data_IF_299474086751
#
_entry.id   IF_299474086751
#
_cell.length_a   1.000
_cell.length_b   1.000
_cell.length_c   1.000
_cell.angle_alpha   90.00
_cell.angle_beta   90.00
_cell.angle_gamma   90.00
#
_symmetry.space_group_name_H-M   'P 1'
#
loop_
_entity.id
_entity.type
_entity.pdbx_description
1 polymer ?
#
# COMPACT_ATOMS: atom_id res chain seq x y z
N UNK A 1 13.72 13.18 -9.09
CA UNK A 1 13.07 13.19 -10.62
C UNK A 1 14.17 12.13 -11.72
N UNK A 2 13.98 11.11 -11.47
CA UNK A 2 15.19 10.08 -12.42
C UNK A 2 14.57 10.38 -13.99
N UNK A 3 15.30 10.87 -14.59
CA UNK A 3 15.00 11.36 -16.27
C UNK A 3 15.00 10.24 -17.39
N UNK A 4 13.96 9.84 -17.82
CA UNK A 4 13.70 8.54 -18.42
C UNK A 4 15.36 8.56 -19.25
N UNK A 5 16.10 9.36 -19.26
CA UNK A 5 17.59 8.69 -19.85
C UNK A 5 18.45 7.96 -18.68
N UNK A 6 18.16 8.38 -17.72
CA UNK A 6 19.09 7.98 -16.40
C UNK A 6 19.17 6.39 -16.85
N UNK A 7 17.88 6.01 -17.11
CA UNK A 7 17.81 4.41 -16.85
C UNK A 7 18.68 3.99 -18.46
N UNK A 8 18.92 4.47 -18.98
CA UNK A 8 19.19 3.59 -20.24
C UNK A 8 21.11 3.24 -19.99
N UNK A 9 21.15 2.28 -19.75
CA UNK A 9 22.21 1.38 -19.96
C UNK A 9 22.98 1.15 -21.36
N UNK A 10 24.01 1.48 -22.18
CA UNK A 10 24.56 0.96 -23.42
C UNK A 10 23.88 -0.25 -23.90
N UNK A 11 22.62 -0.46 -24.11
CA UNK A 11 22.17 -1.30 -25.26
C UNK A 11 20.89 -1.07 -25.29
N UNK A 12 20.61 -0.61 -26.42
CA UNK A 12 19.10 -0.10 -27.25
C UNK A 12 17.87 -0.11 -27.27
N UNK A 13 18.05 -2.00 -27.02
CA UNK A 13 16.86 -3.12 -26.97
C UNK A 13 16.67 -3.40 -26.08
N UNK A 14 17.93 -3.84 -24.52
CA UNK A 14 17.06 -4.43 -23.77
C UNK A 14 17.68 -3.83 -22.31
N UNK A 15 17.68 -2.75 -21.65
CA UNK A 15 18.07 -2.51 -20.38
C UNK A 15 17.38 -3.42 -19.10
N UNK A 16 18.20 -3.82 -18.14
CA UNK A 16 18.26 -3.99 -16.77
C UNK A 16 19.23 -3.48 -15.61
N UNK A 17 17.55 -3.19 -15.11
CA UNK A 17 18.19 -2.28 -13.16
C UNK A 17 18.84 -3.36 -12.30
N UNK A 18 19.68 -3.34 -12.18
CA UNK A 18 20.69 -4.20 -11.11
C UNK A 18 20.44 -3.24 -9.64
N UNK A 19 20.79 -4.41 -8.72
CA UNK A 19 20.99 -4.02 -7.21
C UNK A 19 19.54 -4.55 -6.44
N UNK A 20 18.95 -5.12 -7.52
CA UNK A 20 17.39 -5.08 -7.12
C UNK A 20 17.33 -6.35 -6.10
N UNK A 21 16.90 -6.95 -4.81
CA UNK A 21 17.56 -7.66 -4.59
C UNK A 21 16.46 -9.34 -5.15
N UNK A 22 17.66 -10.12 -5.48
CA UNK A 22 17.47 -11.48 -6.07
C UNK A 22 16.42 -12.14 -5.35
N UNK A 23 16.28 -12.40 -4.09
CA UNK A 23 14.64 -13.03 -3.08
C UNK A 23 13.48 -11.90 -3.37
N UNK A 24 13.34 -11.24 -4.73
CA UNK A 24 11.99 -10.04 -4.85
C UNK A 24 11.85 -11.10 -5.93
N UNK A 25 10.50 -11.61 -5.51
CA UNK A 25 9.55 -12.11 -6.54
C UNK A 25 8.93 -11.24 -7.06
N UNK A 26 9.06 -10.13 -7.83
CA UNK A 26 8.07 -8.76 -8.58
C UNK A 26 7.03 -9.26 -9.58
N UNK A 27 6.06 -8.68 -9.17
CA UNK A 27 4.88 -8.88 -9.61
C UNK A 27 3.67 -7.42 -10.99
N UNK A 28 3.62 -6.61 -9.69
CA UNK A 28 3.06 -5.63 -10.10
C UNK A 28 4.23 -4.44 -10.40
N UNK A 29 4.06 -3.72 -11.39
CA UNK A 29 5.23 -2.62 -11.72
C UNK A 29 4.25 -1.36 -11.93
N UNK A 30 4.45 -0.04 -11.49
CA UNK A 30 3.89 0.52 -11.99
C UNK A 30 5.17 1.95 -11.89
N UNK A 31 4.23 3.22 -13.05
CA UNK A 31 4.79 4.19 -13.09
C UNK A 31 4.33 5.44 -12.42
N UNK A 32 4.72 6.52 -11.22
CA UNK A 32 3.62 7.44 -10.82
C UNK A 32 3.91 8.42 -11.72
N UNK A 33 2.77 9.54 -11.42
CA UNK A 33 2.41 10.80 -11.82
C UNK A 33 4.09 11.90 -11.69
N UNK A 34 4.72 11.63 -10.78
CA UNK A 34 5.76 12.14 -10.92
C UNK A 34 7.59 11.39 -11.42
N UNK A 35 6.79 10.21 -12.06
CA UNK A 35 8.35 9.76 -12.69
C UNK A 35 8.58 8.78 -11.64
N UNK A 36 8.17 8.46 -10.70
CA UNK A 36 9.34 7.48 -10.01
C UNK A 36 8.57 6.22 -10.17
N UNK A 37 9.16 5.40 -10.76
CA UNK A 37 8.92 3.52 -10.21
C UNK A 37 8.74 3.09 -9.37
N UNK A 38 7.41 2.49 -9.22
CA UNK A 38 7.18 1.67 -7.98
C UNK A 38 7.08 -0.05 -8.48
N UNK A 39 7.55 -1.02 -7.43
CA UNK A 39 7.35 -2.38 -7.82
C UNK A 39 6.60 -3.54 -6.63
N UNK A 40 5.65 -4.14 -6.34
CA UNK A 40 5.22 -4.77 -5.13
C UNK A 40 5.86 -6.16 -5.38
N UNK A 41 5.90 -6.72 -4.54
CA UNK A 41 6.82 -7.76 -4.16
C UNK A 41 5.84 -9.09 -3.55
N UNK A 42 6.11 -9.92 -3.71
CA UNK A 42 4.99 -11.67 -3.15
C UNK A 42 5.97 -11.48 -2.04
N UNK A 43 5.45 -10.48 -0.59
CA UNK A 43 5.82 -11.07 0.77
C UNK A 43 7.23 -10.06 1.19
N UNK A 44 8.02 -9.26 0.68
CA UNK A 44 8.80 -8.17 0.71
C UNK A 44 7.81 -6.89 0.63
N UNK A 45 6.61 -6.47 0.55
CA UNK A 45 6.10 -5.30 0.70
C UNK A 45 6.50 -4.54 -0.81
N UNK A 46 5.94 -3.19 -1.02
CA UNK A 46 5.95 -2.06 -1.67
C UNK A 46 7.71 -1.53 -1.82
N UNK A 47 7.95 -1.13 -3.02
CA UNK A 47 9.45 -0.75 -2.89
C UNK A 47 9.08 0.59 -4.31
N UNK A 48 9.97 1.39 -3.81
CA UNK A 48 10.21 2.55 -5.07
C UNK A 48 11.59 2.90 -4.97
N UNK A 49 11.52 2.95 -6.53
CA UNK A 49 13.38 3.57 -6.79
C UNK A 49 13.52 4.67 -6.84
N UNK A 50 14.32 4.91 -5.99
CA UNK A 50 14.52 6.82 -5.84
C UNK A 50 15.82 7.26 -6.46
N UNK A 51 16.86 6.28 -6.69
CA UNK A 51 17.85 6.69 -7.28
C UNK A 51 18.36 5.69 -8.08
N UNK A 52 19.64 5.51 -8.74
CA UNK A 52 20.68 4.53 -8.92
C UNK A 52 22.15 5.39 -8.65
N UNK A 53 22.66 4.03 -7.75
CA UNK A 53 24.05 4.28 -7.81
C UNK A 53 25.55 5.06 -8.89
N UNK A 54 26.41 4.90 -8.78
CA UNK A 54 27.32 5.19 -9.24
C UNK A 54 27.55 3.86 -10.48
N UNK A 55 27.43 2.74 -9.80
CA UNK A 55 27.48 1.44 -10.75
C UNK A 55 26.00 1.21 -11.40
N UNK A 56 25.35 2.00 -10.78
CA UNK A 56 23.92 1.80 -12.09
C UNK A 56 23.20 0.61 -11.41
N UNK A 57 23.31 0.64 -9.80
CA UNK A 57 22.44 -0.20 -9.26
C UNK A 57 21.15 0.64 -8.81
N UNK A 58 20.03 -0.05 -8.54
CA UNK A 58 18.89 1.11 -7.74
C UNK A 58 18.72 0.90 -6.26
N UNK A 59 18.65 2.33 -5.56
CA UNK A 59 18.51 2.62 -4.86
C UNK A 59 17.15 2.70 -4.57
N UNK A 60 16.67 1.47 -3.32
CA UNK A 60 15.03 1.28 -2.98
C UNK A 60 14.90 2.00 -1.58
N UNK A 61 13.51 2.73 -1.73
CA UNK A 61 13.09 2.97 -0.77
C UNK A 61 11.71 1.76 -0.09
N UNK A 62 11.67 1.37 0.61
CA UNK A 62 10.36 0.04 0.89
C UNK A 62 9.52 0.85 1.92
N UNK A 63 8.17 -0.14 1.34
CA UNK A 63 7.13 0.24 2.53
C UNK A 63 6.48 -0.68 2.97
N UNK A 64 6.38 -1.51 4.14
CA UNK A 64 5.55 -2.91 4.70
C UNK A 64 4.54 -2.71 5.25
N UNK A 65 4.27 -4.02 6.43
CA UNK A 65 3.34 -3.59 6.96
C UNK A 65 3.71 -3.08 8.29
N UNK A 66 5.01 -2.80 8.63
CA UNK A 66 5.49 -1.82 9.35
C UNK A 66 5.36 -0.34 9.54
N UNK A 67 4.66 -0.31 8.01
CA UNK A 67 4.67 1.28 7.87
C UNK A 67 3.02 1.33 7.23
N UNK A 68 2.38 0.51 7.45
CA UNK A 68 0.80 0.75 7.28
C UNK A 68 0.12 -0.26 6.56
N UNK A 69 0.93 -1.11 5.85
CA UNK A 69 0.68 -1.72 4.39
C UNK A 69 -0.34 -3.06 4.88
N UNK A 70 -1.37 -3.23 4.50
CA UNK A 70 -2.44 -4.63 4.95
C UNK A 70 -1.62 -6.13 4.52
N UNK A 71 -0.80 -5.59 3.93
CA UNK A 71 0.39 -7.10 3.67
C UNK A 71 1.35 -6.50 2.80
N UNK A 72 2.47 -7.41 3.40
CA UNK A 72 3.99 -7.43 2.78
C UNK A 72 3.55 -8.35 1.11
N UNK A 73 2.47 -8.63 0.78
CA UNK A 73 2.13 -9.64 -0.54
C UNK A 73 1.52 -8.70 -1.27
N UNK A 74 2.17 -7.80 -2.15
CA UNK A 74 1.28 -6.82 -3.25
C UNK A 74 0.82 -8.08 -4.55
N UNK A 75 -0.01 -7.35 -4.73
CA UNK A 75 -1.19 -8.26 -6.21
C UNK A 75 -0.54 -6.90 -7.01
N UNK A 76 -1.40 -5.93 -7.22
CA UNK A 76 -1.52 -5.03 -7.75
C UNK A 76 -1.18 -3.66 -7.49
N UNK A 77 -0.77 -2.92 -8.73
CA UNK A 77 -0.76 -1.40 -8.32
C UNK A 77 -1.32 -0.54 -9.53
N UNK A 78 -1.85 0.02 -9.15
CA UNK A 78 -2.35 1.47 -9.82
C UNK A 78 -2.32 2.84 -9.41
N UNK A 79 -2.55 3.80 -10.23
CA UNK A 79 -1.90 5.15 -10.33
C UNK A 79 -3.78 6.09 -9.73
N UNK A 80 -3.96 6.57 -8.82
CA UNK A 80 -5.03 7.53 -9.25
C UNK A 80 -4.64 8.99 -9.17
N UNK A 81 -5.64 9.75 -9.73
CA UNK A 81 -5.85 11.01 -10.48
C UNK A 81 -4.78 12.16 -9.29
N UNK A 82 -5.20 11.57 -8.21
CA UNK A 82 -4.72 12.76 -7.28
C UNK A 82 -3.20 12.74 -7.10
N UNK A 83 -2.40 11.97 -7.15
CA UNK A 83 -1.24 11.56 -6.77
C UNK A 83 -1.48 10.27 -5.78
N UNK A 84 -2.29 9.19 -5.44
CA UNK A 84 -2.63 8.08 -4.77
C UNK A 84 -2.33 7.27 -5.18
N UNK A 85 -1.30 6.11 -5.03
CA UNK A 85 -1.28 4.76 -5.68
C UNK A 85 -2.02 4.15 -4.72
N UNK A 86 -2.83 3.34 -5.30
CA UNK A 86 -3.76 2.52 -4.87
C UNK A 86 -3.09 1.02 -5.07
N UNK A 87 -2.97 0.07 -4.00
CA UNK A 87 -2.20 -1.35 -4.01
C UNK A 87 -3.18 -2.00 -4.05
N UNK A 88 -3.87 -3.29 -4.35
CA UNK A 88 -4.23 -4.66 -3.84
C UNK A 88 -3.22 -5.36 -3.50
N UNK A 89 -3.50 -6.48 -2.46
CA UNK A 89 -2.98 -7.31 -1.09
C UNK A 89 -3.82 -8.53 -1.11
N UNK A 90 -3.18 -9.43 -0.70
CA UNK A 90 -3.86 -10.67 -0.37
C UNK A 90 -4.67 -10.09 1.38
N UNK A 91 -4.74 -9.34 1.75
CA UNK A 91 -5.21 -8.59 2.73
C UNK A 91 -6.22 -7.63 2.90
N UNK A 92 -6.53 -7.29 1.26
CA UNK A 92 -7.02 -5.66 1.45
C UNK A 92 -6.48 -4.60 0.32
N UNK A 93 -7.01 -3.46 0.07
CA UNK A 93 -6.32 -2.82 -0.52
C UNK A 93 -5.65 -1.62 0.64
N UNK A 94 -4.86 -0.91 -0.12
CA UNK A 94 -4.17 0.28 0.54
C UNK A 94 -4.24 1.66 -0.18
N UNK A 95 -4.07 2.52 0.13
CA UNK A 95 -4.00 4.08 -0.49
C UNK A 95 -2.66 4.46 -0.19
N UNK A 96 -1.61 4.74 -0.92
CA UNK A 96 -0.57 5.76 0.10
C UNK A 96 -0.58 6.72 -1.01
N UNK A 97 -0.55 7.85 0.02
CA UNK A 97 -0.51 9.31 -0.58
C UNK A 97 1.27 9.48 -1.10
N UNK A 98 1.55 9.89 -2.30
CA UNK A 98 3.08 9.66 -2.67
C UNK A 98 4.06 10.90 -1.96
N UNK A 99 3.18 11.85 -1.90
CA UNK A 99 3.69 13.02 -1.24
C UNK A 99 3.97 13.18 0.20
N UNK A 100 2.79 12.30 0.93
CA UNK A 100 3.03 12.33 2.68
C UNK A 100 3.17 11.02 2.78
N UNK A 101 3.74 10.19 2.51
CA UNK A 101 3.96 8.65 2.29
C UNK A 101 2.79 8.35 3.57
N UNK A 102 1.69 8.71 4.03
CA UNK A 102 0.24 8.37 4.73
C UNK A 102 -0.31 6.93 3.62
N UNK A 103 -0.04 6.04 4.08
CA UNK A 103 -0.94 4.65 3.89
C UNK A 103 -2.29 4.59 4.69
N UNK A 104 -3.48 4.29 3.99
CA UNK A 104 -4.34 3.70 4.43
C UNK A 104 -4.79 2.93 3.84
N UNK A 105 -5.05 1.82 5.11
CA UNK A 105 -5.83 -0.05 4.29
C UNK A 105 -7.18 0.38 4.50
N UNK A 106 -8.02 -0.44 3.92
CA UNK A 106 -9.36 -0.97 3.58
C UNK A 106 -9.40 -2.46 3.52
N UNK A 107 -10.79 -3.00 4.00
CA UNK A 107 -10.78 -4.22 4.57
C UNK A 107 -12.22 -4.61 3.43
N UNK A 108 -12.99 -5.89 5.06
CA UNK A 108 -14.17 -5.97 3.99
C UNK A 108 -15.12 -5.52 5.08
N UNK A 109 -14.90 -4.17 6.16
CA UNK A 109 -15.93 -3.51 6.82
C UNK A 109 -15.95 -2.54 5.92
N UNK A 110 -15.12 -2.04 4.74
CA UNK A 110 -15.10 -1.28 4.38
C UNK A 110 -15.69 -1.45 2.61
N UNK A 111 -16.34 -2.81 3.10
CA UNK A 111 -17.32 -3.14 1.85
C UNK A 111 -16.39 -4.00 0.73
N UNK A 112 -15.21 -4.01 0.93
CA UNK A 112 -14.33 -5.09 -0.07
C UNK A 112 -14.99 -6.77 -0.57
N UNK A 113 -14.93 -7.14 -1.42
CA UNK A 113 -15.47 -8.21 -1.91
C UNK A 113 -15.19 -9.66 -0.99
N UNK A 114 -13.72 -9.28 -0.65
CA UNK A 114 -13.03 -10.19 0.18
C UNK A 114 -11.59 -9.59 0.69
N UNK A 115 -10.72 -9.96 1.10
CA UNK A 115 -9.63 -10.12 1.54
C UNK A 115 -8.21 -10.24 0.36
N UNK A 116 -8.31 -11.51 -0.30
CA UNK A 116 -7.44 -12.12 -1.20
C UNK A 116 -8.10 -11.26 -2.88
N UNK A 117 -7.17 -10.38 -2.82
CA UNK A 117 -6.84 -9.61 -4.31
C UNK A 117 -6.19 -10.63 -5.21
N UNK A 118 -6.95 -10.44 -6.78
CA UNK A 118 -5.71 -11.87 -7.45
C UNK A 118 -4.60 -10.84 -8.26
N UNK A 119 -3.59 -11.12 -8.59
CA UNK A 119 -2.46 -10.65 -9.55
C UNK A 119 -2.95 -9.48 -10.34
N UNK A 120 -1.96 -8.66 -10.86
CA UNK A 120 -2.24 -8.30 -11.84
C UNK A 120 -3.89 -7.53 -12.35
N UNK A 121 -4.98 -8.18 -11.39
CA UNK A 121 -6.33 -7.73 -11.79
C UNK A 121 -6.29 -6.35 -11.14
N UNK A 122 -5.88 -5.25 -11.44
CA UNK A 122 -6.20 -3.99 -11.32
C UNK A 122 -6.53 -2.98 -12.78
N UNK A 123 -7.43 -1.74 -12.13
CA UNK A 123 -7.34 -1.16 -13.77
C UNK A 123 -8.10 0.63 -13.08
N UNK A 124 -7.52 1.35 -13.83
CA UNK A 124 -8.14 2.48 -13.78
C UNK A 124 -8.77 3.22 -15.16
N UNK A 125 -10.15 3.57 -15.01
CA UNK A 125 -11.06 4.02 -16.52
C UNK A 125 -10.91 5.32 -16.75
N UNK A 126 -10.75 6.15 -17.68
CA UNK A 126 -10.42 7.17 -18.48
C UNK A 126 -10.93 8.22 -17.48
N UNK A 127 -12.49 8.33 -16.61
CA UNK A 127 -12.94 8.69 -15.66
C UNK A 127 -12.95 8.88 -14.21
N UNK A 128 -11.79 7.96 -13.72
CA UNK A 128 -11.16 7.71 -12.20
C UNK A 128 -11.73 6.95 -11.78
N UNK A 129 -12.96 5.90 -11.79
CA UNK A 129 -13.31 5.02 -11.81
C UNK A 129 -12.26 3.51 -11.54
N UNK A 130 -11.96 3.44 -10.55
CA UNK A 130 -10.69 1.70 -10.21
C UNK A 130 -11.71 0.67 -10.04
N UNK A 131 -10.97 -0.44 -10.83
CA UNK A 131 -11.40 -1.39 -10.54
C UNK A 131 -10.45 -2.78 -10.19
N UNK A 132 -10.83 -3.61 -9.20
CA UNK A 132 -9.75 -4.45 -8.76
C UNK A 132 -10.52 -5.97 -8.48
N UNK A 133 -10.05 -6.77 -8.96
CA UNK A 133 -10.43 -8.07 -9.00
C UNK A 133 -9.88 -9.07 -8.04
N UNK A 134 -10.87 -9.76 -7.27
CA UNK A 134 -10.78 -10.62 -6.21
C UNK A 134 -11.04 -12.71 -6.30
N UNK A 135 -11.12 -12.81 -5.38
CA UNK A 135 -11.59 -14.54 -5.01
C UNK A 135 -12.87 -14.45 -5.07
N UNK A 136 -13.50 -13.37 -5.08
CA UNK A 136 -14.91 -13.67 -4.84
C UNK A 136 -15.78 -12.27 -5.56
N UNK A 137 -15.35 -12.03 -6.30
CA UNK A 137 -15.68 -10.99 -7.66
C UNK A 137 -14.83 -9.51 -7.50
N UNK A 138 -15.40 -8.54 -7.86
CA UNK A 138 -14.45 -7.35 -8.32
C UNK A 138 -15.33 -6.26 -7.35
N UNK A 139 -14.30 -5.00 -7.40
CA UNK A 139 -14.66 -3.96 -6.43
C UNK A 139 -14.52 -3.14 -7.51
N UNK A 140 -15.34 -1.96 -7.46
CA UNK A 140 -15.24 -0.90 -8.40
C UNK A 140 -15.82 0.10 -7.57
N UNK A 141 -15.01 1.12 -7.87
CA UNK A 141 -15.11 1.92 -6.75
C UNK A 141 -14.21 3.53 -7.29
N UNK A 142 -14.83 4.76 -7.22
CA UNK A 142 -13.79 6.45 -7.15
C UNK A 142 -13.12 6.88 -5.66
N UNK A 143 -12.23 6.89 -6.01
CA UNK A 143 -11.29 7.49 -4.49
C UNK A 143 -11.88 8.33 -3.94
N UNK A 144 -12.71 9.76 -4.52
CA UNK A 144 -13.43 10.75 -4.45
C UNK A 144 -14.51 9.84 -3.35
N UNK A 145 -15.46 8.62 -3.71
CA UNK A 145 -16.49 8.27 -3.01
C UNK A 145 -15.82 7.96 -1.64
N UNK A 146 -14.85 7.95 -0.87
CA UNK A 146 -14.16 7.48 0.32
C UNK A 146 -14.33 9.06 1.07
N UNK A 147 -15.32 9.36 1.70
CA UNK A 147 -15.25 10.56 2.82
C UNK A 147 -14.26 10.19 3.38
N UNK A 148 -13.34 11.30 3.51
CA UNK A 148 -12.61 11.53 4.65
C UNK A 148 -13.37 11.64 5.91
N UNK A 149 -14.02 10.70 6.78
CA UNK A 149 -14.27 11.02 8.12
C UNK A 149 -13.24 11.40 8.76
N UNK A 150 -12.38 12.71 8.68
CA UNK A 150 -11.63 13.25 9.87
C UNK A 150 -12.39 13.57 10.98
N UNK A 151 -11.86 11.68 11.83
CA UNK A 151 -12.84 12.11 13.28
C UNK A 151 -12.24 12.42 14.05
N UNK A 152 -12.55 13.75 14.08
CA UNK A 152 -11.71 14.24 15.37
C UNK A 152 -12.16 13.82 16.91
N UNK A 153 -12.42 13.05 16.95
CA UNK A 153 -13.10 12.87 18.40
C UNK A 153 -12.22 11.77 19.28
N UNK A 154 -12.04 12.28 20.36
CA UNK A 154 -10.52 11.37 21.45
C UNK A 154 -12.04 10.40 21.31
N UNK A 155 -10.89 9.34 21.67
CA UNK A 155 -11.41 7.72 22.20
C UNK A 155 -12.01 7.54 23.53
N UNK A 156 -13.34 7.77 23.87
CA UNK A 156 -13.66 7.27 25.19
C UNK A 156 -13.62 6.15 25.88
N UNK A 157 -12.70 5.97 26.57
CA UNK A 157 -12.93 4.33 27.27
C UNK A 157 -14.29 4.20 28.04
N UNK A 158 -15.45 3.68 27.53
CA UNK A 158 -16.55 3.49 27.48
C UNK A 158 -16.92 2.21 29.02
N UNK A 159 -15.71 1.03 28.88
CA UNK A 159 -15.85 -0.23 29.74
C UNK A 159 -14.36 -0.54 29.71
N UNK A 160 -13.63 -0.62 31.00
CA UNK A 160 -12.79 -1.72 30.98
C UNK A 160 -13.02 -2.85 32.19
N UNK A 161 -12.79 -4.25 31.60
CA UNK A 161 -12.55 -5.18 32.05
C UNK A 161 -11.60 -5.67 32.57
N UNK A 162 -11.45 -6.10 33.82
CA UNK A 162 -10.47 -7.40 34.28
C UNK A 162 -10.88 -8.85 34.49
N UNK A 163 -11.17 -9.68 34.19
CA UNK A 163 -11.36 -10.89 34.50
C UNK A 163 -12.73 -11.08 34.01
N UNK A 164 -13.34 -10.33 33.29
CA UNK A 164 -14.64 -10.28 32.50
C UNK A 164 -15.88 -9.44 33.78
N UNK A 165 -14.99 -8.55 34.87
CA UNK A 165 -15.87 -7.74 36.06
C UNK A 165 -15.17 -6.18 35.00
N UNK A 166 -16.47 -5.53 34.80
CA UNK A 166 -16.41 -4.29 35.14
C UNK A 166 -15.85 -3.35 35.66
N UNK A 167 -14.47 -2.40 35.40
CA UNK A 167 -13.69 -1.92 36.54
C UNK A 167 -14.02 -0.18 36.65
N UNK A 168 -14.72 0.42 37.85
CA UNK A 168 -14.79 1.47 37.75
C UNK A 168 -13.39 2.36 37.85
N UNK A 169 -13.65 3.94 37.31
CA UNK A 169 -12.26 4.66 37.12
C UNK A 169 -11.69 5.11 38.35
N UNK A 170 -12.42 4.97 39.47
CA UNK A 170 -12.00 5.33 40.90
C UNK A 170 -11.48 4.35 41.63
N UNK A 171 -11.34 2.98 40.89
CA UNK A 171 -10.59 1.73 41.73
C UNK A 171 -9.76 2.05 41.70
N UNK A 172 -8.96 2.18 43.09
CA UNK A 172 -7.48 1.81 42.87
C UNK A 172 -6.85 0.36 43.23
N UNK A 173 -6.99 -0.34 42.25
CA UNK A 173 -6.14 -1.39 42.44
C UNK A 173 -5.14 -1.55 42.64
N UNK A 174 -4.56 -2.22 43.82
CA UNK A 174 -3.13 -2.68 44.24
C UNK A 174 -3.32 -3.89 43.63
N UNK A 175 -2.47 -4.46 42.49
CA UNK A 175 -1.85 -5.46 42.17
C UNK A 175 -1.01 -6.08 43.42
N UNK A 176 -1.45 -7.28 43.94
CA UNK A 176 -0.02 -7.95 44.93
C UNK A 176 0.15 -8.72 44.24
N UNK A 177 1.97 -8.95 43.36
CA UNK A 177 2.26 -10.14 42.72
C UNK A 177 3.17 -10.65 43.78
#
# INVERSE_FOLDING_TARGET
VLESADLYIDNPVLNSVKGLDELDYIVPVCEDLNHNIWYGTLGRGLRKIVDLDENHNACVENFSSADGLSSNTIKSIVNGTDGTLWISTNKGINSLNINTQRIRSYDIFDGLQDYEFMELSAGVMTNGTMIFGGVNGINVFRPDDFDVIDFNGSPTLVDFKIFNHSVEADSTYSAYF
#
